data_IF_968634789575
#
_entry.id   IF_968634789575
#
_cell.length_a   1.000
_cell.length_b   1.000
_cell.length_c   1.000
_cell.angle_alpha   90.00
_cell.angle_beta   90.00
_cell.angle_gamma   90.00
#
_symmetry.space_group_name_H-M   'P 1'
#
loop_
_entity.id
_entity.type
_entity.pdbx_description
1 polymer ?
#
# COMPACT_ATOMS: atom_id res chain seq x y z
N UNK A 1 13.47 -17.08 -7.49
CA UNK A 1 13.57 -15.78 -8.15
C UNK A 1 13.33 -14.76 -7.12
N UNK A 2 13.96 -13.38 -7.12
CA UNK A 2 14.23 -12.80 -6.09
C UNK A 2 13.00 -11.78 -6.85
N UNK A 3 11.68 -11.74 -6.17
CA UNK A 3 10.85 -10.90 -6.65
C UNK A 3 11.27 -9.38 -6.77
N UNK A 4 10.37 -9.08 -8.12
CA UNK A 4 10.67 -7.82 -8.45
C UNK A 4 9.03 -6.47 -7.35
N UNK A 5 10.74 -5.58 -6.58
CA UNK A 5 10.37 -4.80 -6.02
C UNK A 5 9.03 -3.38 -6.38
N UNK A 6 8.07 -3.40 -6.00
CA UNK A 6 7.33 -2.47 -6.43
C UNK A 6 6.97 -1.47 -5.45
N UNK A 7 6.33 -0.09 -5.96
CA UNK A 7 6.02 1.26 -5.40
C UNK A 7 4.16 0.96 -5.76
N UNK A 8 3.02 1.82 -4.86
CA UNK A 8 2.14 1.83 -4.92
C UNK A 8 1.65 2.90 -4.76
N UNK A 9 1.42 4.39 -5.93
CA UNK A 9 1.04 5.84 -5.90
C UNK A 9 -0.53 6.17 -5.19
N UNK A 10 -0.53 6.71 -4.59
CA UNK A 10 -2.06 6.35 -4.13
C UNK A 10 -2.75 5.57 -3.50
N UNK A 11 -1.69 4.91 -2.53
CA UNK A 11 -2.36 3.52 -2.04
C UNK A 11 -3.38 3.56 -1.28
N UNK A 12 -3.72 4.67 -0.71
CA UNK A 12 -4.93 4.76 0.39
C UNK A 12 -6.18 4.87 -0.40
N UNK A 13 -6.30 5.37 -2.08
CA UNK A 13 -7.06 5.34 -2.28
C UNK A 13 -8.02 4.09 -2.83
N UNK A 14 -9.14 4.16 -3.48
CA UNK A 14 -9.44 2.77 -3.98
C UNK A 14 -8.86 2.13 -4.94
N UNK A 15 -7.88 2.71 -6.20
CA UNK A 15 -7.53 1.59 -6.67
C UNK A 15 -6.37 1.14 -6.32
N UNK A 16 -5.83 2.44 -5.26
CA UNK A 16 -4.45 1.43 -4.60
C UNK A 16 -4.45 0.36 -3.95
N UNK A 17 -5.41 0.79 -3.34
CA UNK A 17 -6.23 -0.14 -2.18
C UNK A 17 -6.14 -1.73 -2.95
N UNK A 18 -7.13 -1.58 -4.26
CA UNK A 18 -7.68 -2.72 -4.77
C UNK A 18 -6.00 -3.21 -5.74
N UNK A 19 -5.40 -2.53 -5.71
CA UNK A 19 -3.68 -3.27 -6.21
C UNK A 19 -2.62 -3.91 -5.44
N UNK A 20 -2.83 -3.20 -4.11
CA UNK A 20 -2.41 -3.70 -2.98
C UNK A 20 -2.90 -5.29 -2.39
N UNK A 21 -3.98 -4.98 -3.08
CA UNK A 21 -5.21 -6.58 -2.51
C UNK A 21 -5.01 -7.71 -3.54
N UNK A 22 -4.46 -7.12 -5.26
CA UNK A 22 -4.57 -7.91 -6.06
C UNK A 22 -2.83 -8.25 -6.43
N UNK A 23 -1.69 -7.81 -5.66
CA UNK A 23 -0.66 -7.93 -5.51
C UNK A 23 -0.07 -8.71 -4.37
N UNK A 24 -0.93 -8.86 -3.17
CA UNK A 24 -0.75 -9.81 -1.98
C UNK A 24 -0.64 -11.66 -2.76
N UNK A 25 0.79 -11.88 -2.44
CA UNK A 25 1.15 -12.96 -2.69
C UNK A 25 1.17 -13.40 -4.23
N UNK A 26 1.77 -12.21 -5.16
CA UNK A 26 2.17 -12.31 -6.47
C UNK A 26 3.57 -13.40 -6.50
N UNK A 27 3.49 -13.97 -7.65
CA UNK A 27 4.71 -14.48 -8.09
C UNK A 27 6.18 -13.79 -8.20
N UNK A 28 5.65 -12.73 -8.71
CA UNK A 28 6.34 -11.93 -9.72
C UNK A 28 6.82 -10.51 -8.58
N UNK A 29 6.14 -9.78 -7.91
CA UNK A 29 5.37 -8.70 -7.48
C UNK A 29 5.83 -8.57 -5.79
N UNK A 30 6.61 -7.70 -5.56
CA UNK A 30 6.12 -7.46 -4.03
C UNK A 30 6.01 -6.10 -3.54
N UNK A 31 5.24 -5.52 -2.93
CA UNK A 31 5.20 -4.35 -2.52
C UNK A 31 5.87 -3.97 -1.76
N UNK A 32 6.98 -3.29 -1.63
CA UNK A 32 8.04 -2.50 -0.39
C UNK A 32 8.03 -1.20 -0.22
N UNK A 33 7.14 -0.42 -1.07
CA UNK A 33 6.77 0.84 -1.18
C UNK A 33 5.10 1.62 -0.96
N UNK A 34 4.68 2.05 -0.51
CA UNK A 34 3.60 3.37 -0.81
C UNK A 34 3.47 4.12 -0.48
N UNK A 35 3.08 5.39 -1.28
CA UNK A 35 2.59 6.84 -1.00
C UNK A 35 1.41 6.82 -1.33
N UNK A 36 0.97 7.99 -0.37
CA UNK A 36 -0.38 8.86 -0.69
C UNK A 36 -0.47 10.36 -0.79
N UNK A 37 -1.38 10.68 -0.29
CA UNK A 37 -1.40 12.03 -0.10
C UNK A 37 -0.52 12.46 1.18
N UNK A 38 -0.04 14.11 1.38
CA UNK A 38 0.88 14.54 2.86
C UNK A 38 -0.42 14.41 4.42
N UNK A 39 -1.53 14.19 4.09
CA UNK A 39 -2.06 13.67 5.13
C UNK A 39 -2.06 12.10 6.43
N UNK A 40 -1.78 11.27 4.98
CA UNK A 40 -1.08 9.83 5.37
C UNK A 40 0.05 9.43 5.37
N UNK A 41 0.85 10.31 4.69
CA UNK A 41 2.44 10.58 5.12
C UNK A 41 2.97 10.16 6.77
N UNK A 42 3.76 9.68 6.67
CA UNK A 42 4.44 9.02 7.92
C UNK A 42 3.90 8.45 9.23
N UNK A 43 2.42 7.56 8.33
CA UNK A 43 1.72 6.97 9.43
C UNK A 43 1.86 5.63 8.85
N UNK A 44 1.93 4.67 9.25
CA UNK A 44 1.87 2.83 8.75
C UNK A 44 0.97 2.72 8.16
N UNK A 45 1.01 2.25 7.14
CA UNK A 45 -0.13 1.95 6.09
C UNK A 45 -1.67 1.64 6.64
N UNK A 46 -1.63 0.42 7.60
CA UNK A 46 -2.85 0.29 8.29
C UNK A 46 -3.38 1.27 8.80
N UNK A 47 -2.93 2.40 9.62
CA UNK A 47 -3.59 3.46 10.07
C UNK A 47 -4.13 4.51 9.17
N UNK A 48 -3.03 4.36 8.07
CA UNK A 48 -3.42 5.30 6.97
C UNK A 48 -4.82 5.26 6.52
N UNK A 49 -5.18 3.83 6.71
CA UNK A 49 -6.52 3.20 5.43
C UNK A 49 -7.66 2.67 6.49
N UNK A 50 -6.96 3.16 7.88
CA UNK A 50 -8.08 2.96 8.79
C UNK A 50 -9.57 3.49 8.89
N UNK A 51 -10.72 2.22 8.89
CA UNK A 51 -12.18 2.52 8.63
C UNK A 51 -12.16 3.19 7.47
N UNK A 52 -10.93 3.04 6.21
CA UNK A 52 -11.65 3.43 5.22
C UNK A 52 -10.63 2.60 3.86
N UNK A 53 -10.56 1.47 4.76
CA UNK A 53 -10.15 0.05 3.56
C UNK A 53 -10.99 -0.85 3.25
N UNK A 54 -11.42 -0.61 2.15
CA UNK A 54 -12.83 -0.64 0.93
C UNK A 54 -12.64 -2.44 0.72
N UNK A 55 -11.41 -3.04 0.73
CA UNK A 55 -11.24 -3.98 0.14
C UNK A 55 -11.78 -5.35 1.44
N UNK A 56 -13.10 -6.34 1.15
CA UNK A 56 -13.58 -6.84 1.96
C UNK A 56 -12.73 -8.50 2.14
N UNK A 57 -11.50 -7.80 2.53
CA UNK A 57 -10.50 -9.09 2.96
C UNK A 57 -9.17 -8.37 4.33
N UNK A 58 -8.72 -9.09 4.80
CA UNK A 58 -7.99 -8.28 5.31
C UNK A 58 -6.91 -7.56 4.85
N UNK A 59 -6.34 -6.24 5.30
CA UNK A 59 -5.26 -5.85 4.86
C UNK A 59 -3.62 -6.83 4.97
N UNK A 60 -3.38 -6.64 3.25
CA UNK A 60 -2.17 -7.92 3.69
C UNK A 60 -0.90 -7.29 4.45
N UNK A 61 -0.37 -8.57 5.38
CA UNK A 61 0.66 -8.56 6.20
C UNK A 61 2.13 -7.24 6.17
N UNK A 62 2.09 -7.75 4.79
CA UNK A 62 3.61 -7.47 3.89
C UNK A 62 3.25 -5.81 3.89
N UNK A 63 2.60 -5.07 3.44
CA UNK A 63 2.04 -3.86 3.31
C UNK A 63 1.37 -2.95 4.47
N UNK A 64 0.78 -4.24 5.51
CA UNK A 64 0.00 -2.97 6.95
C UNK A 64 1.15 -2.26 7.61
N UNK A 65 2.60 -2.78 7.46
CA UNK A 65 2.84 -2.39 8.09
C UNK A 65 4.26 -0.69 7.37
N UNK A 66 3.86 -0.90 6.15
CA UNK A 66 4.52 0.09 5.47
C UNK A 66 4.45 1.38 6.00
N UNK A 67 5.54 2.25 6.00
CA UNK A 67 5.49 3.74 6.25
C UNK A 67 4.62 4.74 4.87
N UNK A 68 4.03 5.08 4.98
CA UNK A 68 3.10 5.53 3.89
C UNK A 68 4.39 7.42 3.51
N UNK A 69 4.30 7.01 2.50
CA UNK A 69 5.50 8.56 1.78
C UNK A 69 4.05 9.24 1.50
N UNK A 70 5.02 10.49 1.00
CA UNK A 70 4.28 11.68 0.76
C UNK A 70 4.16 11.83 -1.09
N UNK A 71 2.92 11.26 -1.85
CA UNK A 71 3.53 11.10 -2.94
C UNK A 71 3.63 12.46 -3.77
N UNK A 72 3.52 13.66 -3.36
CA UNK A 72 4.12 14.88 -3.81
C UNK A 72 5.64 14.69 -3.90
N UNK A 73 6.45 14.04 -3.01
CA UNK A 73 7.69 14.01 -2.71
C UNK A 73 8.42 12.43 -2.78
N UNK A 74 8.09 11.75 -3.89
CA UNK A 74 8.08 10.54 -4.22
C UNK A 74 9.65 9.76 -4.05
#
# INVERSE_FOLDING_TARGET
MNKIQVGVLGATGMVGQRYIALLENHPWFEVTYVAASPRSAGKPYREAVENRWLIGADIPAGVAGLVVQDANDP
#
